data_IF_762613651943
#
_entry.id   IF_762613651943
#
_cell.length_a   1.000
_cell.length_b   1.000
_cell.length_c   1.000
_cell.angle_alpha   90.00
_cell.angle_beta   90.00
_cell.angle_gamma   90.00
#
_symmetry.space_group_name_H-M   'P 1'
#
loop_
_entity.id
_entity.type
_entity.pdbx_description
1 polymer ?
#
# COMPACT_ATOMS: atom_id res chain seq x y z
N UNK A 1 -23.16 27.63 0.24
CA UNK A 1 -22.07 26.76 0.25
C UNK A 1 -21.75 25.34 -0.21
N UNK A 2 -21.15 26.33 -1.62
CA UNK A 2 -20.74 25.12 -2.76
C UNK A 2 -19.28 24.96 -3.52
N UNK A 3 -18.30 26.10 -2.89
CA UNK A 3 -17.20 25.96 -3.61
C UNK A 3 -16.09 25.26 -3.04
N UNK A 4 -15.86 24.84 -1.68
CA UNK A 4 -14.78 24.47 -0.95
C UNK A 4 -15.24 23.20 -1.32
N UNK A 5 -16.19 22.08 -1.52
CA UNK A 5 -15.91 20.83 -2.00
C UNK A 5 -15.63 21.16 -3.71
N UNK A 6 -15.52 21.55 -4.37
CA UNK A 6 -15.74 21.13 -5.71
C UNK A 6 -13.91 21.77 -6.29
N UNK A 7 -13.27 22.57 -5.12
CA UNK A 7 -11.51 22.89 -5.34
C UNK A 7 -10.63 21.58 -4.34
N UNK A 8 -11.48 20.56 -3.60
CA UNK A 8 -11.14 19.83 -3.13
C UNK A 8 -10.72 18.27 -4.21
N UNK A 9 -11.98 18.41 -4.61
CA UNK A 9 -11.94 17.51 -5.63
C UNK A 9 -11.06 17.77 -6.90
N UNK A 10 -10.82 18.74 -7.30
CA UNK A 10 -10.22 18.99 -8.36
C UNK A 10 -9.16 18.94 -7.92
N UNK A 11 -8.46 19.05 -6.65
CA UNK A 11 -7.01 19.05 -6.27
C UNK A 11 -6.72 16.85 -6.07
N UNK A 12 -7.95 16.75 -5.78
CA UNK A 12 -7.38 15.22 -5.69
C UNK A 12 -7.27 14.83 -6.71
N UNK A 13 -8.03 14.64 -8.25
CA UNK A 13 -8.17 14.61 -9.41
C UNK A 13 -6.82 15.08 -10.10
N UNK A 14 -6.03 16.33 -9.80
CA UNK A 14 -4.96 17.11 -10.15
C UNK A 14 -3.72 15.91 -9.53
N UNK A 15 -3.98 15.63 -8.30
CA UNK A 15 -3.01 15.17 -7.16
C UNK A 15 -2.98 13.30 -7.46
N UNK A 16 -4.18 12.70 -8.31
CA UNK A 16 -4.12 10.92 -8.93
C UNK A 16 -4.19 11.11 -10.06
N UNK A 17 -3.80 9.66 -10.35
CA UNK A 17 -4.03 8.63 -11.84
C UNK A 17 -5.32 8.69 -12.36
N UNK A 18 -6.55 9.38 -11.77
CA UNK A 18 -8.21 9.33 -11.73
C UNK A 18 -8.68 10.46 -12.95
N UNK A 19 -9.32 10.45 -13.36
CA UNK A 19 -10.35 11.29 -13.69
C UNK A 19 -11.40 11.41 -13.25
N UNK A 20 -12.35 12.66 -13.49
CA UNK A 20 -13.39 13.23 -12.69
C UNK A 20 -14.29 12.27 -12.21
N UNK A 21 -14.60 11.29 -13.32
CA UNK A 21 -15.83 9.98 -13.38
C UNK A 21 -15.14 9.00 -12.88
N UNK A 22 -13.73 8.43 -12.46
CA UNK A 22 -13.52 7.88 -11.56
C UNK A 22 -13.36 8.04 -10.21
N UNK A 23 -12.72 9.30 -9.45
CA UNK A 23 -13.27 9.86 -8.62
C UNK A 23 -14.36 9.37 -7.97
N UNK A 24 -15.01 10.60 -8.82
CA UNK A 24 -17.12 10.36 -8.09
C UNK A 24 -17.18 8.40 -7.97
N UNK A 25 -16.88 7.70 -9.01
CA UNK A 25 -17.15 6.46 -8.71
C UNK A 25 -16.31 6.12 -7.50
N UNK A 26 -15.40 6.34 -6.78
CA UNK A 26 -14.22 6.31 -5.81
C UNK A 26 -14.84 6.83 -4.86
N UNK A 27 -15.67 7.65 -5.05
CA UNK A 27 -16.49 8.33 -3.76
C UNK A 27 -17.46 7.41 -3.63
N UNK A 28 -18.08 7.47 -4.61
CA UNK A 28 -19.66 6.35 -4.32
C UNK A 28 -18.55 4.60 -3.13
N UNK A 29 -17.74 4.72 -3.52
CA UNK A 29 -17.41 3.49 -2.79
C UNK A 29 -17.01 3.83 -1.51
N UNK A 30 -16.15 4.77 -1.33
CA UNK A 30 -16.02 5.46 -0.19
C UNK A 30 -16.84 5.83 1.03
N UNK A 31 -18.30 6.34 0.35
CA UNK A 31 -19.25 6.44 1.24
C UNK A 31 -20.05 5.17 1.87
N UNK A 32 -19.46 4.17 0.76
CA UNK A 32 -20.53 2.68 1.16
C UNK A 32 -19.44 2.11 2.05
N UNK A 33 -18.64 2.03 1.96
CA UNK A 33 -17.87 1.50 3.43
C UNK A 33 -17.91 2.51 4.79
N UNK A 34 -17.15 3.86 4.67
CA UNK A 34 -18.30 4.48 5.26
C UNK A 34 -19.58 4.11 6.30
N UNK A 35 -19.79 3.75 6.78
CA UNK A 35 -20.97 3.20 7.73
C UNK A 35 -21.60 3.86 8.54
N UNK A 36 -20.59 4.56 9.07
CA UNK A 36 -21.15 5.63 10.28
C UNK A 36 -21.48 7.01 9.62
N UNK A 37 -20.99 7.57 8.61
CA UNK A 37 -21.11 8.50 8.24
C UNK A 37 -20.11 9.93 8.84
N UNK A 38 -18.82 8.92 9.64
CA UNK A 38 -17.88 9.92 9.81
C UNK A 38 -17.01 10.63 8.91
N UNK A 39 -16.95 10.25 7.90
CA UNK A 39 -15.99 10.74 6.62
C UNK A 39 -14.59 9.88 6.34
N UNK A 40 -14.10 9.55 7.47
CA UNK A 40 -13.17 8.69 7.43
C UNK A 40 -13.37 7.08 7.00
N UNK A 41 -12.14 6.36 7.30
CA UNK A 41 -12.76 4.89 7.15
C UNK A 41 -12.01 4.38 8.50
N UNK A 42 -12.69 3.96 8.94
CA UNK A 42 -11.57 3.10 10.15
C UNK A 42 -10.89 1.89 9.73
N UNK A 43 -10.72 1.07 10.78
CA UNK A 43 -9.95 0.09 10.71
C UNK A 43 -10.93 -1.35 10.29
N UNK A 44 -11.79 -1.17 11.22
CA UNK A 44 -13.30 -2.26 11.49
C UNK A 44 -13.98 -2.16 10.42
N UNK A 45 -14.07 -1.21 9.59
CA UNK A 45 -14.82 -1.02 8.93
C UNK A 45 -14.24 -1.32 6.98
N UNK A 46 -13.24 -1.26 6.92
CA UNK A 46 -12.40 -2.17 5.90
C UNK A 46 -12.49 -3.24 6.60
N UNK A 47 -12.28 -3.72 7.43
CA UNK A 47 -12.37 -5.48 8.24
C UNK A 47 -13.90 -5.94 7.92
N UNK A 48 -14.81 -5.10 7.75
CA UNK A 48 -15.83 -5.42 7.73
C UNK A 48 -16.33 -6.13 6.30
N UNK A 49 -15.35 -5.85 5.35
CA UNK A 49 -15.70 -6.64 3.89
C UNK A 49 -14.84 -7.75 4.01
N UNK A 50 -15.64 -9.09 4.04
CA UNK A 50 -15.31 -10.75 3.94
C UNK A 50 -13.86 -10.77 2.70
N UNK A 51 -14.03 -9.94 1.86
CA UNK A 51 -12.77 -10.19 0.71
C UNK A 51 -11.78 -9.54 1.27
N UNK A 52 -11.72 -8.58 2.38
CA UNK A 52 -10.85 -7.80 3.13
C UNK A 52 -10.10 -8.86 4.29
N UNK A 53 -10.98 -9.02 5.02
CA UNK A 53 -10.82 -9.54 6.31
C UNK A 53 -9.71 -11.12 6.58
N UNK A 54 -10.28 -11.49 4.81
CA UNK A 54 -9.57 -12.73 4.84
C UNK A 54 -7.87 -12.71 4.28
N UNK A 55 -7.75 -11.42 4.04
CA UNK A 55 -6.45 -10.85 3.24
C UNK A 55 -5.64 -11.04 4.56
N UNK A 56 -4.31 -11.53 4.06
CA UNK A 56 -2.90 -11.18 5.06
C UNK A 56 -2.48 -10.25 5.30
N UNK A 57 -2.27 -9.02 4.03
CA UNK A 57 -1.99 -8.14 4.03
C UNK A 57 -2.88 -6.69 4.35
N UNK A 58 -4.37 -6.99 4.60
CA UNK A 58 -5.34 -5.86 4.98
C UNK A 58 -4.94 -4.90 5.94
N UNK A 59 -4.18 -5.28 6.92
CA UNK A 59 -3.90 -4.17 7.85
C UNK A 59 -2.66 -3.73 7.26
N UNK A 60 -1.59 -4.22 6.23
CA UNK A 60 -0.88 -3.35 6.01
C UNK A 60 -1.21 -2.46 5.11
N UNK A 61 -2.03 -2.93 3.56
CA UNK A 61 -2.92 -1.95 2.73
C UNK A 61 -3.35 -0.54 3.44
N UNK A 62 -4.45 -0.87 4.26
CA UNK A 62 -4.74 0.21 5.33
C UNK A 62 -3.70 1.04 5.98
N UNK A 63 -2.78 0.31 6.43
CA UNK A 63 -1.42 1.22 7.22
C UNK A 63 -0.63 1.86 5.69
N UNK A 64 -0.48 1.89 4.65
CA UNK A 64 -0.41 1.95 3.44
C UNK A 64 -1.39 3.12 3.00
N UNK A 65 -2.69 3.50 3.56
CA UNK A 65 -3.33 4.43 2.74
C UNK A 65 -3.59 5.64 4.10
N UNK A 66 -3.54 5.25 5.08
CA UNK A 66 -3.31 6.04 6.18
C UNK A 66 -1.56 6.87 5.95
N UNK A 67 -1.58 7.92 5.28
CA UNK A 67 -0.38 8.42 4.78
C UNK A 67 -0.02 9.13 6.18
N UNK A 68 -0.83 10.12 7.27
CA UNK A 68 -0.51 10.83 8.03
C UNK A 68 -0.50 9.91 9.97
N UNK A 69 -0.90 8.58 9.60
CA UNK A 69 -0.90 8.26 10.67
C UNK A 69 -1.90 7.90 11.72
N UNK A 70 -3.23 8.82 11.40
CA UNK A 70 -4.05 9.08 12.17
C UNK A 70 -5.05 7.87 12.69
N UNK A 71 -4.92 6.43 12.09
CA UNK A 71 -5.29 5.31 12.32
C UNK A 71 -6.55 5.26 11.51
N UNK A 72 -7.06 6.32 11.10
CA UNK A 72 -8.26 6.22 9.69
C UNK A 72 -7.96 6.78 8.45
N UNK A 73 -8.76 6.46 7.74
CA UNK A 73 -8.17 6.52 5.98
C UNK A 73 -9.47 7.73 6.00
N UNK A 74 -8.82 9.28 5.26
CA UNK A 74 -9.66 9.72 4.27
C UNK A 74 -9.66 9.71 2.96
N UNK A 75 -10.81 10.47 2.57
CA UNK A 75 -11.32 10.19 0.84
C UNK A 75 -10.01 10.70 0.11
N UNK A 76 -9.25 11.49 0.50
CA UNK A 76 -7.92 12.09 -0.19
C UNK A 76 -6.63 10.51 -0.34
N UNK A 77 -6.61 10.11 1.11
CA UNK A 77 -5.92 9.01 0.84
C UNK A 77 -6.43 7.72 0.26
N UNK A 78 -7.57 7.31 0.55
CA UNK A 78 -7.71 6.44 0.11
C UNK A 78 -7.79 6.73 -1.44
N UNK A 79 -7.68 7.94 -2.17
CA UNK A 79 -7.82 7.99 -3.95
C UNK A 79 -6.49 8.20 -3.75
N UNK A 80 -5.66 8.64 -3.29
CA UNK A 80 -4.06 8.58 -3.27
C UNK A 80 -3.44 7.19 -3.47
N UNK A 81 -3.83 6.29 -2.09
CA UNK A 81 -3.24 5.00 -2.18
C UNK A 81 -4.32 3.97 -3.63
N UNK A 82 -5.09 4.16 -3.90
CA UNK A 82 -5.38 3.44 -5.01
C UNK A 82 -4.64 4.31 -6.36
N UNK A 83 -4.04 5.35 -6.73
CA UNK A 83 -3.77 5.89 -7.45
C UNK A 83 -2.59 5.40 -8.40
N UNK A 84 -1.72 4.69 -7.15
CA UNK A 84 -0.84 3.83 -7.49
C UNK A 84 -0.78 2.38 -8.07
N UNK A 85 -2.40 2.11 -8.10
CA UNK A 85 -2.69 0.64 -8.79
C UNK A 85 -3.35 1.10 -10.06
N UNK A 86 -3.72 2.65 -10.52
CA UNK A 86 -4.38 3.02 -12.05
C UNK A 86 -3.19 2.55 -13.38
N UNK A 87 -3.69 1.96 -14.47
CA UNK A 87 -3.08 1.60 -15.60
C UNK A 87 -2.27 2.78 -15.62
N UNK A 88 -2.55 4.08 -15.21
CA UNK A 88 -1.65 5.63 -15.75
C UNK A 88 -0.91 6.01 -15.24
N UNK A 89 -0.77 5.16 -13.95
CA UNK A 89 0.33 5.09 -12.88
C UNK A 89 1.89 4.86 -13.45
N UNK A 90 3.09 5.27 -13.14
CA UNK A 90 4.39 4.81 -13.59
C UNK A 90 5.06 3.62 -12.66
N UNK A 91 5.86 3.40 -13.29
CA UNK A 91 6.17 2.34 -12.40
C UNK A 91 7.23 2.24 -11.28
N UNK A 92 7.63 3.66 -11.03
CA UNK A 92 8.78 4.30 -9.61
C UNK A 92 6.99 4.43 -8.31
N UNK A 93 6.13 4.43 -8.94
CA UNK A 93 4.76 4.87 -8.27
C UNK A 93 4.64 3.18 -7.42
N UNK A 94 3.98 2.38 -8.78
CA UNK A 94 4.15 0.73 -7.92
C UNK A 94 5.78 0.42 -7.62
N UNK A 95 6.11 0.71 -7.73
CA UNK A 95 7.71 0.21 -6.46
C UNK A 95 7.62 0.65 -5.46
N UNK A 96 7.40 2.05 -5.22
CA UNK A 96 7.11 2.82 -3.47
C UNK A 96 6.24 1.93 -3.24
N UNK A 97 4.85 1.61 -3.54
CA UNK A 97 4.02 1.08 -2.88
C UNK A 97 4.57 -0.21 -2.97
N UNK A 98 4.84 -0.88 -3.63
CA UNK A 98 5.75 -2.43 -3.41
C UNK A 98 6.51 -2.37 -2.16
N UNK A 99 7.41 -0.95 -2.19
CA UNK A 99 8.37 -0.83 -1.07
C UNK A 99 7.55 -1.02 0.52
N UNK A 100 6.36 0.18 0.37
CA UNK A 100 5.88 0.60 1.60
C UNK A 100 5.08 -0.75 2.37
N UNK A 101 4.91 -2.07 1.87
CA UNK A 101 4.28 -2.98 1.98
C UNK A 101 5.39 -3.50 3.01
N UNK A 102 6.47 -3.71 2.35
CA UNK A 102 7.59 -4.40 3.67
C UNK A 102 8.03 -3.84 5.00
N UNK A 103 7.97 -2.11 4.44
CA UNK A 103 8.50 -1.06 5.69
C UNK A 103 7.27 -0.54 6.13
N UNK A 104 7.65 -1.16 7.20
CA UNK A 104 6.17 -0.79 8.53
C UNK A 104 6.32 0.50 9.13
N UNK A 105 8.01 1.01 10.10
CA UNK A 105 7.72 1.95 10.15
C UNK A 105 7.86 3.57 9.56
N UNK A 106 8.29 3.14 8.58
CA UNK A 106 7.92 4.61 7.23
C UNK A 106 9.40 4.77 7.72
N UNK A 107 10.81 4.16 7.90
CA UNK A 107 11.56 4.84 7.88
C UNK A 107 12.32 4.88 6.45
N UNK A 108 12.11 4.38 5.65
CA UNK A 108 12.56 4.32 4.45
C UNK A 108 13.52 3.38 3.81
N UNK A 109 13.40 2.05 4.61
CA UNK A 109 14.14 1.05 5.06
C UNK A 109 13.43 -0.21 5.20
N UNK A 110 13.75 -1.74 4.35
CA UNK A 110 13.31 -2.36 5.18
C UNK A 110 14.08 -3.42 6.17
N UNK A 111 13.39 -3.33 7.07
CA UNK A 111 14.69 -3.93 8.21
C UNK A 111 14.49 -5.63 7.84
N UNK A 112 15.17 -6.33 8.75
CA UNK A 112 15.28 -7.99 8.73
C UNK A 112 14.20 -8.35 9.81
N UNK A 113 13.45 -7.90 10.54
CA UNK A 113 12.38 -7.64 11.43
C UNK A 113 10.83 -7.66 10.38
N UNK A 114 10.87 -6.69 9.83
CA UNK A 114 10.08 -6.35 8.83
C UNK A 114 9.62 -7.03 7.55
N UNK A 115 10.88 -7.55 7.01
CA UNK A 115 10.87 -8.60 6.11
C UNK A 115 10.12 -9.93 6.36
N UNK A 116 10.67 -10.13 7.60
CA UNK A 116 9.89 -11.69 8.68
C UNK A 116 8.79 -11.20 8.57
N UNK A 117 7.97 -10.24 9.23
CA UNK A 117 7.06 -10.14 9.40
C UNK A 117 6.14 -10.02 8.19
N UNK A 118 6.52 -9.78 7.51
CA UNK A 118 5.59 -9.41 6.26
C UNK A 118 5.64 -11.05 5.65
N UNK A 119 6.70 -11.12 5.44
CA UNK A 119 6.79 -12.78 4.61
C UNK A 119 5.64 -13.30 5.65
N UNK A 120 5.96 -13.68 7.16
CA UNK A 120 5.33 -14.76 7.61
C UNK A 120 4.12 -14.49 7.87
N UNK A 121 3.23 -13.16 7.41
CA UNK A 121 1.68 -13.08 7.08
C UNK A 121 1.29 -13.59 5.81
N UNK A 122 2.17 -13.69 4.56
CA UNK A 122 1.89 -14.51 3.86
C UNK A 122 2.00 -15.51 3.41
N UNK A 123 3.47 -16.57 3.63
CA UNK A 123 3.16 -18.06 4.15
C UNK A 123 2.68 -18.61 5.47
N UNK A 124 2.73 -17.90 6.56
CA UNK A 124 1.60 -18.58 7.80
C UNK A 124 2.82 -19.49 7.85
N UNK A 125 1.76 -20.83 7.97
CA UNK A 125 2.28 -22.26 8.76
C UNK A 125 3.06 -22.90 8.05
N UNK A 126 3.07 -22.46 6.68
CA UNK A 126 4.15 -23.64 5.51
C UNK A 126 5.39 -23.46 5.20
N UNK A 127 5.80 -23.06 6.22
CA UNK A 127 7.16 -22.08 6.78
C UNK A 127 7.64 -22.03 8.42
N UNK A 128 8.22 -23.22 8.76
CA UNK A 128 9.03 -23.05 9.93
C UNK A 128 9.50 -21.55 10.22
N UNK A 129 9.80 -20.81 11.57
CA UNK A 129 10.39 -19.77 11.84
C UNK A 129 11.80 -19.61 10.98
N UNK A 130 12.50 -20.71 12.04
CA UNK A 130 14.17 -20.85 11.55
C UNK A 130 14.11 -20.67 9.66
N UNK A 131 13.53 -21.96 9.55
CA UNK A 131 13.48 -21.79 7.49
C UNK A 131 13.02 -20.01 7.33
N UNK A 132 11.77 -19.89 7.34
CA UNK A 132 12.12 -18.06 6.74
C UNK A 132 12.80 -16.95 7.30
N UNK A 133 13.39 -17.76 8.61
CA UNK A 133 14.50 -16.52 8.83
C UNK A 133 15.82 -16.65 8.25
N UNK A 134 15.81 -17.44 7.37
CA UNK A 134 17.37 -17.99 6.85
C UNK A 134 17.05 -17.65 5.22
N UNK A 135 15.72 -17.17 5.19
CA UNK A 135 15.22 -16.78 3.59
C UNK A 135 15.67 -15.38 3.83
N UNK A 136 15.14 -15.05 4.94
CA UNK A 136 15.23 -13.31 5.09
C UNK A 136 16.82 -13.06 5.08
N UNK A 137 17.22 -13.65 5.99
CA UNK A 137 18.74 -13.15 6.08
C UNK A 137 19.58 -13.25 4.79
N UNK A 138 19.48 -14.21 4.09
CA UNK A 138 19.65 -14.66 2.83
C UNK A 138 19.97 -13.45 2.18
N UNK A 139 18.38 -13.33 1.68
CA UNK A 139 17.54 -11.81 1.02
C UNK A 139 18.27 -10.85 1.13
N UNK A 140 18.14 -10.04 2.62
CA UNK A 140 19.16 -9.21 3.04
C UNK A 140 20.59 -9.34 2.72
N UNK A 141 21.33 -10.29 2.88
CA UNK A 141 22.82 -10.11 2.71
C UNK A 141 22.68 -10.24 0.76
N UNK A 142 22.04 -10.68 0.12
CA UNK A 142 22.13 -10.23 -1.00
C UNK A 142 21.83 -8.81 -2.10
N UNK A 143 21.03 -8.48 -1.26
CA UNK A 143 20.45 -6.72 -1.25
C UNK A 143 21.08 -5.82 -0.87
N UNK A 144 21.61 -6.04 0.53
CA UNK A 144 22.47 -4.85 0.60
C UNK A 144 23.91 -4.74 0.28
N UNK A 145 23.85 -3.65 -0.21
CA UNK A 145 24.86 -3.32 -1.23
C UNK A 145 26.31 -2.36 -0.47
N UNK A 146 25.12 -2.01 0.56
CA UNK A 146 26.04 -0.28 0.92
C UNK A 146 26.28 -1.24 2.62
N UNK A 147 25.88 -2.13 3.34
CA UNK A 147 26.25 -2.79 3.89
C UNK A 147 25.75 -2.58 5.30
N UNK A 148 24.44 -2.08 5.45
CA UNK A 148 23.75 -1.12 6.63
C UNK A 148 23.05 -2.11 7.41
N UNK A 149 22.77 -3.17 6.86
CA UNK A 149 21.92 -4.15 7.76
C UNK A 149 20.90 -3.93 7.29
N UNK A 150 19.96 -3.41 6.39
CA UNK A 150 18.40 -3.07 5.91
C UNK A 150 18.18 -3.07 4.42
N UNK A 151 17.48 -3.33 3.61
CA UNK A 151 17.14 -2.38 2.16
C UNK A 151 16.76 -1.34 1.82
N UNK A 152 17.66 -0.91 1.33
CA UNK A 152 17.30 0.68 0.25
C UNK A 152 16.03 0.67 -0.55
N UNK A 153 15.46 1.34 -1.12
CA UNK A 153 14.27 1.50 -2.39
C UNK A 153 15.26 1.55 -3.35
N UNK A 154 16.69 1.81 -3.31
CA UNK A 154 17.36 1.62 -4.51
C UNK A 154 18.09 0.14 -4.66
N UNK A 155 18.07 -0.01 -3.59
CA UNK A 155 18.60 -1.91 -3.59
C UNK A 155 17.43 -2.72 -3.77
N UNK A 156 16.41 -2.56 -3.29
CA UNK A 156 14.70 -2.94 -3.50
C UNK A 156 14.58 -2.67 -4.88
N UNK A 157 14.52 -1.72 -5.46
CA UNK A 157 14.28 -1.73 -7.36
C UNK A 157 15.08 -2.22 -7.90
N UNK A 158 16.65 -2.50 -7.83
CA UNK A 158 17.45 -3.27 -8.40
C UNK A 158 17.21 -5.11 -8.04
N UNK A 159 16.90 -5.28 -6.40
CA UNK A 159 16.55 -6.90 -6.57
C UNK A 159 15.65 -6.79 -7.43
N UNK A 160 14.40 -6.32 -7.45
CA UNK A 160 12.70 -6.69 -8.55
C UNK A 160 13.22 -6.38 -10.01
N UNK A 161 14.55 -5.95 -10.09
CA UNK A 161 14.26 -5.60 -11.38
C UNK A 161 14.02 -6.69 -12.81
N UNK A 162 14.38 -7.80 -12.56
CA UNK A 162 14.10 -9.00 -13.50
C UNK A 162 12.16 -9.60 -12.76
N UNK A 163 11.07 -8.61 -12.27
CA UNK A 163 10.15 -8.84 -11.84
C UNK A 163 8.98 -7.78 -12.45
N UNK A 164 8.04 -8.27 -13.22
CA UNK A 164 7.16 -7.01 -13.64
C UNK A 164 6.40 -6.74 -12.48
N UNK A 165 6.79 -6.21 -11.68
CA UNK A 165 5.77 -5.19 -10.61
C UNK A 165 4.88 -4.38 -11.14
N UNK A 166 5.37 -3.97 -12.10
CA UNK A 166 4.26 -2.88 -12.94
C UNK A 166 3.09 -3.66 -12.91
N UNK A 167 2.94 -4.73 -14.03
CA UNK A 167 1.29 -5.64 -13.56
C UNK A 167 1.28 -5.92 -13.01
N UNK A 168 1.62 -6.42 -11.62
CA UNK A 168 1.12 -6.71 -10.48
C UNK A 168 0.80 -6.09 -9.79
N UNK A 169 1.17 -4.85 -10.17
CA UNK A 169 0.58 -3.19 -9.21
C UNK A 169 -0.77 -2.16 -9.92
N UNK A 170 -1.67 -3.34 -10.85
CA UNK A 170 -2.16 -2.71 -11.96
C UNK A 170 -3.88 -3.04 -11.79
N UNK A 171 -4.63 -2.67 -11.62
CA UNK A 171 -6.05 -2.73 -11.76
C UNK A 171 -6.48 -2.56 -12.98
N UNK A 172 -7.64 -3.13 -14.12
CA UNK A 172 -8.08 -3.19 -15.01
C UNK A 172 -8.88 -1.67 -15.43
N UNK A 173 -10.02 -1.37 -13.88
CA UNK A 173 -10.82 -0.81 -13.79
C UNK A 173 -11.21 -0.31 -12.55
N UNK A 174 -11.66 1.08 -12.34
CA UNK A 174 -12.22 1.65 -11.18
C UNK A 174 -13.30 2.18 -11.48
#
# INVERSE_FOLDING_TARGET
>A
MGNTSSAVLENIVQGSNFDRDEVDRLRKRFMKLDKDNSGTIEREEFLSLPQISSNPLATRMIAIFDEDGGGDVDFQEFVSGLSAFSSKGNKEQKLRFAFKVYDIDRDGYISNGELFIVLKMMVGSNLKDQQLQQIVDKTIMEADLDRDGKISFEEFTKMVENTDVSMSMTLDQF
#
